data_IF_107688505076
#
_entry.id   IF_107688505076
#
_cell.length_a   1.000
_cell.length_b   1.000
_cell.length_c   1.000
_cell.angle_alpha   90.00
_cell.angle_beta   90.00
_cell.angle_gamma   90.00
#
_symmetry.space_group_name_H-M   'P 1'
#
loop_
_entity.id
_entity.type
_entity.pdbx_description
1 polymer ?
#
# COMPACT_ATOMS: atom_id res chain seq x y z
N UNK A 1 28.27 -0.12 -9.08
CA UNK A 1 27.58 0.98 -8.18
C UNK A 1 26.50 0.98 -9.00
N UNK A 2 25.40 0.87 -8.15
CA UNK A 2 23.91 1.10 -8.59
C UNK A 2 23.44 0.19 -9.62
N UNK A 3 22.90 -0.70 -8.93
CA UNK A 3 21.60 -1.92 -9.73
C UNK A 3 21.05 -2.73 -8.49
N UNK A 4 21.11 -2.14 -7.42
CA UNK A 4 20.07 -2.93 -6.24
C UNK A 4 18.78 -1.87 -6.68
N UNK A 5 18.24 -0.67 -6.91
CA UNK A 5 17.12 -0.36 -6.61
C UNK A 5 16.43 -0.57 -8.08
N UNK A 6 16.75 -1.09 -8.88
CA UNK A 6 16.55 -1.58 -10.38
C UNK A 6 15.56 -2.96 -10.35
N UNK A 7 16.60 -3.88 -9.47
CA UNK A 7 16.14 -5.56 -9.13
C UNK A 7 15.13 -5.10 -7.90
N UNK A 8 14.98 -4.06 -6.60
CA UNK A 8 14.03 -3.81 -5.84
C UNK A 8 12.61 -3.31 -6.44
N UNK A 9 12.91 -2.79 -7.65
CA UNK A 9 11.95 -1.97 -8.39
C UNK A 9 10.93 -2.98 -9.14
N UNK A 10 11.32 -3.62 -9.37
CA UNK A 10 11.29 -5.15 -10.79
C UNK A 10 10.32 -6.04 -9.60
N UNK A 11 10.89 -6.40 -8.60
CA UNK A 11 10.52 -7.16 -7.54
C UNK A 11 8.94 -7.13 -6.82
N UNK A 12 9.25 -5.57 -6.44
CA UNK A 12 7.91 -5.19 -6.05
C UNK A 12 7.02 -4.61 -7.47
N UNK A 13 7.53 -4.40 -8.41
CA UNK A 13 6.32 -4.96 -9.62
C UNK A 13 5.92 -6.53 -10.18
N UNK A 14 6.37 -7.20 -9.59
CA UNK A 14 5.94 -8.55 -9.68
C UNK A 14 5.33 -9.02 -8.60
N UNK A 15 5.32 -8.14 -6.57
CA UNK A 15 4.60 -8.28 -5.81
C UNK A 15 3.68 -7.58 -5.67
N UNK A 16 3.35 -6.27 -6.43
CA UNK A 16 2.11 -5.83 -6.88
C UNK A 16 0.80 -6.29 -7.41
N UNK A 17 0.13 -7.14 -7.09
CA UNK A 17 -1.12 -7.92 -7.69
C UNK A 17 -2.71 -7.53 -7.07
N UNK A 18 -3.38 -7.93 -7.94
CA UNK A 18 -4.88 -7.69 -7.33
C UNK A 18 -5.15 -8.25 -6.63
N UNK A 19 -5.39 -7.93 -5.40
CA UNK A 19 -5.75 -9.01 -4.04
C UNK A 19 -7.45 -8.57 -3.95
N UNK A 20 -8.02 -9.56 -3.31
CA UNK A 20 -9.84 -9.02 -2.53
C UNK A 20 -9.40 -8.78 -1.04
N UNK A 21 -10.55 -7.77 -0.55
CA UNK A 21 -9.77 -7.43 0.73
C UNK A 21 -9.65 -8.64 1.18
N UNK A 22 -10.37 -10.35 1.07
CA UNK A 22 -10.77 -11.46 2.06
C UNK A 22 -9.43 -11.83 2.51
N UNK A 23 -8.22 -12.05 1.29
CA UNK A 23 -7.29 -12.27 1.78
C UNK A 23 -6.18 -10.98 2.30
N UNK A 24 -6.77 -10.20 2.46
CA UNK A 24 -5.73 -9.25 3.51
C UNK A 24 -6.46 -9.51 5.01
N UNK A 25 -7.37 -9.91 5.44
CA UNK A 25 -7.73 -10.04 6.98
C UNK A 25 -6.48 -10.22 7.58
N UNK A 26 -6.02 -11.78 7.05
CA UNK A 26 -4.50 -12.31 7.81
C UNK A 26 -3.83 -10.91 8.52
N UNK A 27 -3.61 -10.33 7.51
CA UNK A 27 -2.69 -9.10 7.62
C UNK A 27 -2.90 -8.31 8.32
N UNK A 28 -4.42 -7.31 7.84
CA UNK A 28 -5.17 -6.94 8.90
C UNK A 28 -4.71 -6.92 10.22
N UNK A 29 -5.53 -8.53 10.85
CA UNK A 29 -4.93 -9.38 12.13
C UNK A 29 -3.93 -9.01 12.38
N UNK A 30 -2.66 -9.06 11.90
CA UNK A 30 -1.44 -9.07 12.24
C UNK A 30 -1.40 -7.56 12.74
N UNK A 31 -1.84 -6.51 12.46
CA UNK A 31 -1.33 -4.62 12.34
C UNK A 31 -0.93 -4.86 11.22
N UNK A 32 0.01 -5.21 9.92
CA UNK A 32 1.03 -5.38 9.18
C UNK A 32 0.60 -4.63 7.85
N UNK A 33 -0.69 -3.74 8.41
CA UNK A 33 -1.71 -3.14 6.83
C UNK A 33 -1.50 -2.27 7.07
N UNK A 34 -0.77 -1.42 5.63
CA UNK A 34 -0.87 0.06 5.62
C UNK A 34 -1.84 0.59 4.53
N UNK A 35 -2.93 1.12 4.65
CA UNK A 35 -3.52 1.62 3.60
C UNK A 35 -2.54 3.26 2.73
N UNK A 36 -2.69 3.16 1.60
CA UNK A 36 -1.89 3.80 0.68
C UNK A 36 -3.18 4.69 -0.12
N UNK A 37 -3.14 5.91 0.05
CA UNK A 37 -4.44 6.88 -0.70
C UNK A 37 -3.58 6.82 -2.28
N UNK A 38 -5.51 6.82 -2.85
CA UNK A 38 -5.45 6.62 -4.41
C UNK A 38 -4.43 7.55 -5.16
N UNK A 39 -4.38 8.65 -4.85
CA UNK A 39 -3.11 9.61 -5.52
C UNK A 39 -1.79 9.24 -5.53
N UNK A 40 -1.02 8.12 -4.60
CA UNK A 40 0.11 8.34 -4.23
C UNK A 40 0.44 7.11 -5.15
N UNK A 41 1.91 6.78 -5.53
CA UNK A 41 2.48 5.61 -6.19
C UNK A 41 3.07 4.52 -5.11
N UNK A 42 2.26 3.43 -4.96
CA UNK A 42 2.64 2.55 -4.49
C UNK A 42 3.78 1.98 -4.37
N UNK A 43 4.53 1.92 -5.79
CA UNK A 43 5.50 1.71 -5.80
C UNK A 43 6.69 2.59 -5.06
N UNK A 44 6.51 3.52 -5.52
CA UNK A 44 7.23 4.81 -4.52
C UNK A 44 6.91 4.76 -2.88
N UNK A 45 5.65 4.73 -2.30
CA UNK A 45 5.70 4.51 -1.08
C UNK A 45 6.31 2.97 -0.67
N UNK A 46 5.97 1.91 -1.38
CA UNK A 46 6.44 1.08 -1.16
C UNK A 46 8.23 0.73 -1.23
N UNK A 47 8.89 1.29 -1.83
CA UNK A 47 10.64 1.23 -2.00
C UNK A 47 10.89 1.94 -0.57
N UNK A 48 10.05 3.56 -0.45
CA UNK A 48 10.41 4.13 1.00
C UNK A 48 10.19 3.25 2.23
N UNK A 49 9.15 2.38 2.28
CA UNK A 49 8.97 1.40 3.41
C UNK A 49 10.24 0.08 3.42
N UNK A 50 10.48 -0.05 2.21
CA UNK A 50 11.76 -1.10 2.40
C UNK A 50 13.12 -0.58 2.50
N UNK A 51 13.38 0.66 2.18
CA UNK A 51 14.58 1.56 2.24
C UNK A 51 14.24 2.08 3.62
N UNK A 52 13.33 2.04 4.90
CA UNK A 52 13.59 2.47 6.38
C UNK A 52 13.32 4.27 6.03
N UNK A 53 12.74 4.39 4.96
CA UNK A 53 13.15 6.02 4.91
C UNK A 53 12.02 6.47 6.14
N UNK A 54 12.16 6.54 7.15
CA UNK A 54 11.16 7.55 8.26
C UNK A 54 10.30 8.78 7.84
N UNK A 55 11.43 9.85 7.17
CA UNK A 55 11.20 10.92 6.86
C UNK A 55 10.10 11.02 5.82
N UNK A 56 10.16 10.22 5.11
CA UNK A 56 8.61 10.21 3.94
C UNK A 56 7.59 9.57 4.05
N UNK A 57 8.06 8.70 4.99
CA UNK A 57 7.03 7.71 5.66
C UNK A 57 6.03 8.17 6.63
N UNK A 58 6.78 9.45 7.45
CA UNK A 58 6.14 10.38 8.38
C UNK A 58 5.56 11.60 7.90
N UNK A 59 6.16 12.01 6.83
CA UNK A 59 5.39 12.98 6.08
C UNK A 59 3.60 12.74 5.42
N UNK A 60 3.93 11.17 4.52
CA UNK A 60 2.56 10.70 4.11
C UNK A 60 1.73 10.30 5.27
N UNK A 61 2.59 10.23 6.49
CA UNK A 61 1.38 9.82 7.87
C UNK A 61 0.65 10.93 8.22
N UNK A 62 1.46 12.06 8.53
CA UNK A 62 1.03 13.28 8.52
C UNK A 62 0.29 13.97 7.46
N UNK A 63 0.21 13.64 6.51
CA UNK A 63 -0.55 13.90 5.19
C UNK A 63 -2.15 13.30 5.25
N UNK A 64 -1.82 12.36 5.86
CA UNK A 64 -3.10 11.45 6.00
C UNK A 64 -2.86 10.41 4.15
N UNK A 65 -1.66 10.52 3.73
CA UNK A 65 -1.58 9.60 2.53
C UNK A 65 -1.49 8.12 2.61
N UNK A 66 -0.45 8.21 3.73
CA UNK A 66 0.07 6.69 4.59
C UNK A 66 -0.30 6.41 5.81
N UNK A 67 -1.99 5.64 6.01
CA UNK A 67 -2.32 5.76 7.31
C UNK A 67 -2.30 3.89 7.80
N UNK A 68 -2.03 3.25 8.79
CA UNK A 68 -2.54 1.95 9.10
C UNK A 68 -4.04 2.09 8.94
N UNK A 69 -4.33 0.85 8.15
CA UNK A 69 -6.11 0.39 7.99
C UNK A 69 -6.68 0.54 9.08
N UNK A 70 -8.24 1.01 9.27
CA UNK A 70 -8.71 1.16 10.67
C UNK A 70 -9.79 0.11 10.40
N UNK A 71 -10.18 0.04 11.69
CA UNK A 71 -11.47 -0.60 11.79
C UNK A 71 -12.77 -0.81 11.04
N UNK A 72 -13.06 0.58 10.82
CA UNK A 72 -14.43 1.01 10.18
C UNK A 72 -13.90 1.19 8.63
N UNK A 73 -12.83 1.23 8.38
CA UNK A 73 -12.44 1.17 6.77
C UNK A 73 -12.32 -0.50 6.55
N UNK A 74 -11.56 -1.17 7.11
CA UNK A 74 -11.81 -2.85 6.70
C UNK A 74 -13.36 -3.12 7.08
N UNK A 75 -14.18 -3.00 7.67
CA UNK A 75 -15.38 -2.95 7.53
C UNK A 75 -16.28 -2.95 6.10
N UNK A 76 -15.96 -1.22 5.94
CA UNK A 76 -16.25 -0.80 4.99
C UNK A 76 -15.56 -1.59 3.17
N UNK A 77 -14.68 -1.67 3.15
CA UNK A 77 -14.14 -2.63 2.45
C UNK A 77 -14.44 -4.04 2.29
N UNK A 78 -15.23 -4.86 3.32
CA UNK A 78 -15.60 -6.13 3.62
C UNK A 78 -16.96 -6.02 2.66
N UNK A 79 -17.36 -4.79 2.75
CA UNK A 79 -18.87 -4.27 2.27
C UNK A 79 -18.71 -4.11 1.07
N UNK A 80 -18.17 -3.58 0.32
CA UNK A 80 -18.13 -2.77 -1.04
C UNK A 80 -17.23 -3.99 -1.94
N UNK A 81 -16.27 -4.52 -1.22
CA UNK A 81 -15.51 -5.48 -2.19
C UNK A 81 -14.91 -5.13 -3.28
N UNK A 82 -14.22 -3.99 -2.93
CA UNK A 82 -13.89 -3.18 -4.37
C UNK A 82 -12.33 -3.80 -4.31
N UNK A 83 -11.85 -3.44 -5.78
CA UNK A 83 -10.57 -3.93 -6.62
C UNK A 83 -9.35 -3.41 -5.62
N UNK A 84 -8.30 -4.36 -4.78
CA UNK A 84 -7.62 -3.65 -4.18
C UNK A 84 -6.44 -3.79 -5.10
N UNK A 85 -4.85 -3.15 -4.75
CA UNK A 85 -3.69 -3.62 -5.14
C UNK A 85 -3.25 -3.90 -3.95
N UNK A 86 -2.20 -4.82 -3.65
CA UNK A 86 -1.36 -4.54 -2.93
C UNK A 86 0.18 -4.90 -2.64
N UNK A 87 1.04 -4.37 -2.14
CA UNK A 87 2.00 -4.77 -2.41
C UNK A 87 3.02 -5.11 -1.02
N UNK A 88 3.92 -6.11 -1.04
CA UNK A 88 4.63 -7.12 0.26
C UNK A 88 5.50 -6.44 0.81
N UNK A 89 6.11 -5.60 1.28
CA UNK A 89 7.23 -4.81 1.93
C UNK A 89 7.26 -5.37 3.76
N UNK A 90 8.37 -6.65 3.37
CA UNK A 90 8.35 -7.06 4.49
C UNK A 90 9.12 -6.29 6.23
N UNK A 91 8.30 -5.81 7.32
CA UNK A 91 7.19 -6.99 7.49
C UNK A 91 5.60 -6.21 7.56
N UNK A 92 5.62 -5.58 6.34
CA UNK A 92 4.33 -4.78 6.13
C UNK A 92 4.02 -5.07 5.13
N UNK A 93 2.52 -4.68 4.68
CA UNK A 93 1.64 -5.21 3.55
C UNK A 93 1.46 -3.62 3.44
N UNK A 94 1.50 -2.92 2.00
CA UNK A 94 0.57 -1.56 1.92
C UNK A 94 -0.45 -2.38 0.95
N UNK A 95 -1.50 -1.26 0.58
CA UNK A 95 -3.04 -1.77 -0.11
C UNK A 95 -2.88 0.05 -0.31
N UNK A 96 -3.85 -0.39 -1.74
CA UNK A 96 -4.14 0.76 -2.35
C UNK A 96 -5.75 0.16 -3.15
N UNK A 97 -6.48 1.44 -2.85
CA UNK A 97 -7.98 1.31 -4.02
C UNK A 97 -7.82 1.18 -5.28
N UNK A 98 -7.89 0.55 -6.25
CA UNK A 98 -7.36 1.11 -7.58
C UNK A 98 -8.39 2.15 -7.45
N UNK A 99 -8.06 3.10 -7.62
CA UNK A 99 -8.36 4.74 -8.30
C UNK A 99 -8.41 4.49 -9.65
N UNK A 100 -9.92 4.10 -10.00
CA UNK A 100 -10.82 4.28 -11.22
C UNK A 100 -10.38 5.72 -11.36
N UNK A 101 -9.02 6.40 -11.57
CA UNK A 101 -8.86 7.57 -12.32
C UNK A 101 -9.77 8.87 -12.52
N UNK A 102 -9.14 9.48 -11.26
CA UNK A 102 -9.64 10.80 -11.18
C UNK A 102 -8.82 11.84 -11.86
N UNK A 103 -8.63 11.49 -13.13
CA UNK A 103 -8.98 12.27 -14.18
C UNK A 103 -10.55 12.59 -14.00
N UNK A 104 -10.58 14.09 -13.26
CA UNK A 104 -11.24 15.04 -13.33
C UNK A 104 -11.58 16.26 -12.57
N UNK A 105 -10.55 16.92 -12.29
CA UNK A 105 -10.91 18.36 -12.04
C UNK A 105 -9.89 19.07 -12.83
#
# INVERSE_FOLDING_TARGET
MTDQSSTLYAKLLGETAPIRWQELQPFFARGALLWVEGGQDLVAVAQAVAENDHARVAQWMNQGLLCKLEDSRAEDLLSRDPQLWAVVVAPWVLVQERAVDSILH
#
